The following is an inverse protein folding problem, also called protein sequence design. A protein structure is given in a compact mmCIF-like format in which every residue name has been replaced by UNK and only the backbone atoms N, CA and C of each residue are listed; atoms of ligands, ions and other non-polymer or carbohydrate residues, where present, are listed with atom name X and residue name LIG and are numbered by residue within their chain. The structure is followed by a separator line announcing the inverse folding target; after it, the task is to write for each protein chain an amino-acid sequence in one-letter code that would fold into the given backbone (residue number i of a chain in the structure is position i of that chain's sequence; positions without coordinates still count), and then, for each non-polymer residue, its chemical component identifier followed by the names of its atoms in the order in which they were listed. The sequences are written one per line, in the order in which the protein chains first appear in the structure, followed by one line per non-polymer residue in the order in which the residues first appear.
data_IF_903207446650
#
_entry.id   IF_903207446650
#
_cell.length_a   1.000
_cell.length_b   1.000
_cell.length_c   1.000
_cell.angle_alpha   90.00
_cell.angle_beta   90.00
_cell.angle_gamma   90.00
#
_symmetry.space_group_name_H-M   'P 1'
#
loop_
_entity.id
_entity.type
_entity.pdbx_description
1 polymer ?
#
# COMPACT_ATOMS: atom_id res chain seq x y z
N UNK A 1 10.48 15.71 14.28
CA UNK A 1 9.56 14.50 14.36
C UNK A 1 10.32 13.77 15.74
N UNK A 2 9.47 13.32 16.19
CA UNK A 2 9.30 12.83 17.87
C UNK A 2 9.75 11.16 17.55
N UNK A 3 10.45 10.52 18.63
CA UNK A 3 10.94 9.18 18.45
C UNK A 3 9.62 8.08 18.56
N UNK A 4 8.69 8.33 19.21
CA UNK A 4 7.55 7.70 19.10
C UNK A 4 6.53 7.84 17.69
N UNK A 5 6.64 9.40 17.12
CA UNK A 5 5.89 9.04 15.68
C UNK A 5 6.92 8.64 14.46
N UNK A 6 8.17 8.39 14.80
CA UNK A 6 9.17 7.58 14.07
C UNK A 6 8.78 6.30 14.34
N UNK A 7 8.64 5.54 15.34
CA UNK A 7 8.70 4.08 15.27
C UNK A 7 6.96 3.37 15.24
N UNK A 8 5.95 4.80 15.38
CA UNK A 8 4.44 4.41 14.76
C UNK A 8 4.53 4.34 13.19
N UNK A 9 5.19 5.13 12.56
CA UNK A 9 5.44 5.82 10.83
C UNK A 9 6.16 3.57 10.74
N UNK A 10 7.49 3.47 11.56
CA UNK A 10 8.14 2.31 11.06
C UNK A 10 7.15 0.97 11.52
N UNK A 11 6.45 1.03 12.33
CA UNK A 11 5.19 -0.27 12.31
C UNK A 11 4.24 -0.30 11.20
N UNK A 12 3.95 0.87 10.68
CA UNK A 12 3.08 1.14 9.52
C UNK A 12 4.14 0.19 8.79
N UNK A 13 5.38 0.94 8.26
CA UNK A 13 5.82 0.47 6.92
C UNK A 13 6.39 -0.89 7.12
N UNK A 14 6.53 -1.32 8.46
CA UNK A 14 6.91 -2.98 8.53
C UNK A 14 5.67 -3.72 8.28
N UNK A 15 4.38 -3.45 7.89
CA UNK A 15 3.16 -4.29 7.84
C UNK A 15 2.84 -3.98 6.37
N UNK A 16 2.83 -2.60 6.05
CA UNK A 16 3.11 -2.82 4.40
C UNK A 16 3.99 -3.48 3.44
N UNK A 17 4.73 -3.82 4.05
CA UNK A 17 5.99 -4.63 3.53
C UNK A 17 5.80 -6.14 3.24
N UNK A 18 5.12 -6.18 4.78
CA UNK A 18 4.97 -7.66 4.69
C UNK A 18 3.52 -7.87 4.14
N UNK A 19 2.64 -7.07 3.58
CA UNK A 19 1.13 -7.05 2.74
C UNK A 19 1.86 -7.40 1.40
N UNK A 20 2.99 -6.54 1.18
CA UNK A 20 3.54 -6.46 -0.36
C UNK A 20 4.23 -8.12 -0.54
N UNK A 21 5.12 -8.52 0.52
CA UNK A 21 5.48 -9.74 0.25
C UNK A 21 4.87 -10.92 0.37
N UNK A 22 3.62 -11.32 1.26
CA UNK A 22 2.73 -12.02 1.01
C UNK A 22 2.26 -11.74 -0.59
N UNK A 23 1.60 -11.08 -1.30
CA UNK A 23 1.28 -11.83 -2.56
C UNK A 23 2.26 -11.22 -3.59
N UNK A 24 3.55 -10.75 -3.41
CA UNK A 24 4.14 -10.23 -4.55
C UNK A 24 5.61 -11.74 -4.70
N UNK A 25 5.75 -12.50 -3.56
CA UNK A 25 6.99 -13.32 -2.94
C UNK A 25 8.44 -12.41 -2.70
N UNK A 26 8.30 -10.94 -2.54
CA UNK A 26 9.35 -10.32 -2.91
C UNK A 26 8.66 -9.01 -2.21
N UNK A 27 9.44 -8.11 -1.28
CA UNK A 27 9.26 -6.36 -0.81
C UNK A 27 9.25 -6.11 -1.71
N UNK A 28 8.19 -4.66 -1.40
CA UNK A 28 8.52 -3.32 -2.08
C UNK A 28 9.40 -2.78 -2.09
N UNK A 29 10.00 -2.18 -3.40
CA UNK A 29 11.77 -1.14 -3.69
C UNK A 29 11.35 -0.29 -2.93
N UNK A 30 10.13 0.25 -2.52
CA UNK A 30 10.18 1.82 -1.12
C UNK A 30 8.59 1.56 -0.36
N UNK A 31 8.69 1.98 0.75
CA UNK A 31 7.39 2.19 1.15
C UNK A 31 7.86 3.77 1.89
N UNK A 32 6.93 4.71 1.60
CA UNK A 32 6.67 5.80 2.88
C UNK A 32 5.52 6.02 3.34
N UNK A 33 5.79 6.41 4.82
CA UNK A 33 4.65 6.49 5.64
C UNK A 33 4.95 8.48 5.62
N UNK A 34 3.51 9.03 5.77
CA UNK A 34 3.36 10.14 6.61
C UNK A 34 2.57 10.14 7.29
N UNK A 35 2.99 11.49 8.19
CA UNK A 35 2.07 11.65 8.92
C UNK A 35 1.89 13.15 8.99
N UNK A 36 0.19 13.39 8.17
CA UNK A 36 0.06 14.51 7.51
C UNK A 36 -0.71 15.42 8.88
N UNK A 37 -1.44 15.06 9.65
CA UNK A 37 -1.95 14.97 10.60
C UNK A 37 -2.09 13.73 11.56
N UNK A 38 -2.92 14.36 12.90
CA UNK A 38 -3.50 13.58 13.84
C UNK A 38 -4.43 12.04 13.42
N UNK A 39 -4.59 12.91 12.12
CA UNK A 39 -6.23 11.67 11.65
C UNK A 39 -5.91 11.54 10.47
N UNK A 40 -4.59 11.84 9.40
CA UNK A 40 -4.63 11.81 8.09
C UNK A 40 -2.82 11.27 7.95
N UNK A 41 -2.86 9.84 7.53
CA UNK A 41 -1.64 9.37 7.01
C UNK A 41 -1.77 8.78 5.81
N UNK A 42 -0.29 8.90 5.11
CA UNK A 42 -0.70 8.49 3.69
C UNK A 42 0.76 7.80 3.74
N UNK A 43 0.36 6.69 2.68
CA UNK A 43 1.37 5.51 2.43
C UNK A 43 1.61 5.39 0.91
N UNK A 44 2.48 5.39 1.01
CA UNK A 44 3.33 5.40 -0.76
C UNK A 44 4.07 4.21 -0.72
N UNK A 45 3.36 3.18 -1.88
CA UNK A 45 4.19 2.07 -2.11
C UNK A 45 4.94 2.04 -3.74
N UNK A 46 5.91 1.77 -3.54
CA UNK A 46 6.66 1.61 -4.63
C UNK A 46 7.18 -0.04 -5.25
N UNK A 47 7.27 -0.27 -6.27
CA UNK A 47 7.23 -1.26 -6.87
C UNK A 47 6.62 -3.05 -6.49
N UNK A 48 5.42 -2.95 -6.66
CA UNK A 48 4.45 -3.28 -6.27
C UNK A 48 3.62 -4.14 -7.08
N UNK A 49 4.27 -4.12 -8.53
CA UNK A 49 4.05 -5.38 -9.24
C UNK A 49 4.79 -6.16 -9.38
N UNK A 50 4.33 -7.58 -10.01
CA UNK A 50 4.72 -8.47 -9.85
C UNK A 50 5.72 -8.56 -11.25
N UNK A 51 6.43 -9.35 -11.24
CA UNK A 51 7.42 -9.92 -12.99
C UNK A 51 6.75 -9.93 -14.48
N UNK A 52 5.67 -10.80 -13.99
CA UNK A 52 4.46 -11.00 -15.26
C UNK A 52 3.48 -9.58 -14.99
N UNK A 53 3.37 -8.98 -13.97
CA UNK A 53 2.17 -7.70 -14.33
C UNK A 53 3.13 -6.71 -14.94
N UNK A 54 4.50 -6.60 -14.34
CA UNK A 54 5.69 -5.26 -15.29
C UNK A 54 5.40 -5.73 -16.38
N UNK A 55 5.73 -7.09 -17.16
CA UNK A 55 5.78 -6.80 -18.20
C UNK A 55 4.36 -6.89 -19.21
N UNK A 56 3.15 -7.33 -18.64
CA UNK A 56 2.28 -6.81 -19.30
C UNK A 56 1.77 -5.47 -19.25
N UNK A 57 2.32 -4.47 -18.74
CA UNK A 57 2.07 -3.18 -18.40
C UNK A 57 2.75 -2.98 -19.42
N UNK A 58 4.11 -3.13 -19.60
CA UNK A 58 5.26 -2.83 -20.86
C UNK A 58 4.30 -3.15 -22.45
N UNK A 59 3.76 -3.72 -22.26
CA UNK A 59 2.68 -4.12 -23.86
C UNK A 59 1.78 -3.96 -23.65
N UNK A 60 1.42 -2.70 -23.33
CA UNK A 60 0.34 -1.71 -23.06
C UNK A 60 -1.03 -2.54 -22.36
N UNK A 61 -0.86 -3.59 -21.80
CA UNK A 61 -1.98 -4.58 -21.65
C UNK A 61 -2.26 -4.39 -20.32
N UNK A 62 -2.62 -2.76 -20.05
CA UNK A 62 -2.53 -2.02 -18.43
C UNK A 62 -3.70 -2.26 -17.90
N UNK A 63 -5.41 -2.49 -18.65
CA UNK A 63 -6.35 -2.95 -18.00
C UNK A 63 -6.05 -4.24 -17.62
N UNK A 64 -5.79 -5.38 -18.14
CA UNK A 64 -5.51 -6.96 -17.64
C UNK A 64 -4.93 -6.46 -15.86
N UNK A 65 -3.66 -5.72 -15.54
CA UNK A 65 -3.24 -5.42 -14.48
C UNK A 65 -4.24 -4.76 -13.41
N UNK A 66 -5.56 -3.60 -14.50
CA UNK A 66 -6.29 -3.20 -13.47
C UNK A 66 -7.25 -4.09 -12.66
N UNK A 67 -7.72 -4.99 -13.61
CA UNK A 67 -8.64 -6.27 -13.58
C UNK A 67 -7.93 -7.34 -12.06
N UNK A 68 -6.85 -7.23 -12.65
CA UNK A 68 -5.96 -8.41 -11.48
C UNK A 68 -5.98 -7.74 -9.75
N UNK A 69 -6.10 -6.32 -10.08
CA UNK A 69 -5.82 -5.48 -8.59
C UNK A 69 -6.93 -5.53 -8.39
N UNK A 70 -8.04 -5.66 -8.65
CA UNK A 70 -9.94 -5.66 -8.60
C UNK A 70 -10.06 -6.81 -7.76
N UNK A 71 -9.28 -8.09 -7.86
CA UNK A 71 -9.06 -9.43 -7.72
C UNK A 71 -8.56 -9.30 -6.16
N UNK A 72 -7.59 -8.81 -6.25
CA UNK A 72 -5.98 -8.98 -5.20
C UNK A 72 -6.56 -8.15 -3.87
N UNK A 73 -7.43 -6.92 -4.40
CA UNK A 73 -7.58 -6.11 -3.07
C UNK A 73 -8.27 -6.33 -1.95
N UNK A 74 -9.98 -6.68 -2.61
CA UNK A 74 -9.98 -7.64 -1.59
C UNK A 74 -9.59 -8.46 -0.53
N UNK A 75 -8.85 -9.59 -1.69
CA UNK A 75 -8.40 -10.80 -0.81
C UNK A 75 -7.25 -9.77 0.05
N UNK A 76 -6.58 -8.88 -0.04
CA UNK A 76 -5.80 -8.14 0.79
C UNK A 76 -6.08 -7.75 2.45
N UNK A 77 -7.36 -6.91 2.25
CA UNK A 77 -8.59 -6.70 2.82
C UNK A 77 -8.72 -7.28 3.94
N UNK A 78 -9.28 -8.88 3.63
CA UNK A 78 -9.64 -9.70 4.78
C UNK A 78 -8.64 -10.53 5.23
N UNK A 79 -7.78 -10.16 4.66
CA UNK A 79 -6.53 -10.85 5.18
C UNK A 79 -5.63 -10.17 6.40
N UNK A 80 -5.69 -8.91 5.98
CA UNK A 80 -4.58 -7.86 6.60
C UNK A 80 -5.30 -6.56 7.32
N UNK A 81 -6.54 -6.22 7.21
CA UNK A 81 -7.31 -5.05 7.96
C UNK A 81 -7.08 -5.36 9.48
N UNK A 82 -7.52 -6.54 10.01
CA UNK A 82 -7.32 -6.60 11.59
C UNK A 82 -6.25 -5.60 12.11
N UNK A 83 -5.28 -6.77 11.60
CA UNK A 83 -3.77 -6.41 11.22
C UNK A 83 -3.45 -4.70 11.63
N UNK A 84 -4.09 -4.07 10.15
CA UNK A 84 -3.93 -2.76 9.86
C UNK A 84 -4.55 -2.25 11.29
N UNK A 85 -5.89 -2.42 11.33
CA UNK A 85 -6.31 -1.73 12.62
C UNK A 85 -5.77 -1.63 14.31
N UNK A 86 -5.12 -2.62 14.39
CA UNK A 86 -4.22 -3.16 15.39
C UNK A 86 -2.87 -2.26 15.55
N UNK A 87 -2.43 -2.09 14.48
CA UNK A 87 -1.22 -1.47 13.60
C UNK A 87 -1.21 0.34 14.09
N UNK A 88 -2.30 0.58 13.74
CA UNK A 88 -2.99 2.19 13.40
C UNK A 88 -3.24 2.41 14.66
N UNK A 89 -4.22 1.32 15.32
CA UNK A 89 -4.84 1.66 17.07
C UNK A 89 -6.10 2.46 16.88
N UNK A 90 -6.72 2.83 16.10
CA UNK A 90 -8.01 2.99 15.86
C UNK A 90 -9.07 2.45 14.52
N UNK A 91 -9.79 2.73 14.49
CA UNK A 91 -10.51 2.52 13.01
C UNK A 91 -10.10 3.40 12.25
N UNK A 92 -10.74 3.32 10.87
CA UNK A 92 -10.04 4.03 9.90
C UNK A 92 -10.81 4.30 8.83
N UNK A 93 -11.58 5.04 7.72
CA UNK A 93 -11.58 5.06 6.66
C UNK A 93 -9.95 4.99 5.62
N UNK A 94 -10.33 4.34 4.23
CA UNK A 94 -9.34 4.82 3.69
C UNK A 94 -9.52 4.70 2.28
N UNK A 95 -8.60 5.87 0.95
CA UNK A 95 -9.15 5.58 -0.01
C UNK A 95 -7.48 4.83 -0.49
N UNK A 96 -7.80 3.68 -1.98
CA UNK A 96 -6.55 3.12 -2.13
C UNK A 96 -6.71 3.75 -4.05
N UNK A 97 -5.47 4.43 -3.95
CA UNK A 97 -5.34 4.74 -5.88
C UNK A 97 -3.91 3.86 -6.19
N UNK A 98 -3.85 3.84 -7.31
CA UNK A 98 -2.91 3.16 -8.14
C UNK A 98 -2.71 4.24 -9.06
N UNK A 99 -0.85 4.95 -8.72
CA UNK A 99 -0.65 5.92 -9.75
C UNK A 99 0.05 5.39 -10.80
N UNK A 100 -0.11 5.68 -11.66
CA UNK A 100 0.82 6.15 -13.17
C UNK A 100 1.01 4.12 -13.29
N UNK A 101 0.06 3.33 -13.90
CA UNK A 101 0.75 2.37 -15.04
C UNK A 101 1.75 2.70 -16.26
N UNK A 102 2.57 3.70 -15.96
CA UNK A 102 3.14 3.94 -16.84
C UNK A 102 4.74 3.42 -16.53
N UNK A 103 5.85 3.71 -17.60
CA UNK A 103 7.34 3.00 -16.71
C UNK A 103 8.07 3.70 -15.78
N UNK A 104 8.15 4.67 -14.91
CA UNK A 104 8.17 5.80 -14.58
C UNK A 104 8.28 5.64 -12.96
N UNK A 105 7.00 4.94 -12.53
CA UNK A 105 7.46 5.17 -11.36
C UNK A 105 5.69 4.37 -10.82
N UNK A 106 5.83 3.66 -10.88
CA UNK A 106 4.33 2.37 -10.52
C UNK A 106 4.19 2.80 -9.08
N UNK A 107 2.79 3.55 -8.14
CA UNK A 107 2.90 3.95 -6.82
C UNK A 107 1.47 3.58 -6.80
N UNK A 108 1.28 3.07 -5.67
CA UNK A 108 0.06 2.62 -4.55
C UNK A 108 0.25 3.49 -4.05
N UNK A 109 -0.38 4.64 -3.59
CA UNK A 109 -1.14 5.47 -2.77
C UNK A 109 -2.47 5.04 -1.68
N UNK A 110 -2.18 4.74 -0.46
CA UNK A 110 -3.02 4.50 0.67
C UNK A 110 -3.42 5.51 1.36
N UNK A 111 -4.48 6.45 1.54
CA UNK A 111 -4.52 7.58 2.58
C UNK A 111 -5.55 6.80 3.61
N UNK A 112 -5.31 7.31 4.91
CA UNK A 112 -6.11 6.12 5.73
C UNK A 112 -6.69 7.85 6.67
N UNK A 113 -7.84 7.85 6.89
CA UNK A 113 -8.69 8.69 7.64
C UNK A 113 -9.10 8.48 9.16
N UNK A 114 -8.19 8.14 10.34
CA UNK A 114 -8.91 7.63 11.27
C UNK A 114 -9.88 8.41 11.38
N UNK A 115 -10.99 7.52 12.74
CA UNK A 115 -12.04 7.75 13.45
C UNK A 115 -11.69 8.38 14.55
N UNK A 116 -11.96 9.63 14.77
CA UNK A 116 -12.01 10.04 15.88
C UNK A 116 -12.85 9.33 17.48
#
# INVERSE_FOLDING_TARGET
MSEAEFEYQEKIRRLVVKIVKHYRGKGPENVKVKLESSQLITIEIRGVLSSLSEILVKEGAVDLVAEYWKVLKPYLEKEFMAEMIETIGTQFTYNWKIYELCPSGRAIMIQLNKSV
#
